data_IF_229742636694
#
_entry.id   IF_229742636694
#
_cell.length_a   1.000
_cell.length_b   1.000
_cell.length_c   1.000
_cell.angle_alpha   90.00
_cell.angle_beta   90.00
_cell.angle_gamma   90.00
#
_symmetry.space_group_name_H-M   'P 1'
#
loop_
_entity.id
_entity.type
_entity.pdbx_description
1 polymer ?
#
# COMPACT_ATOMS: atom_id res chain seq x y z
N UNK A 1 -58.08 12.70 -40.09
CA UNK A 1 -59.50 12.84 -40.02
C UNK A 1 -59.59 12.97 -37.98
N UNK A 2 -60.22 14.19 -38.07
CA UNK A 2 -61.39 14.51 -37.64
C UNK A 2 -61.71 13.07 -36.48
N UNK A 3 -62.47 13.63 -35.11
CA UNK A 3 -62.63 15.03 -34.74
C UNK A 3 -63.04 14.56 -33.14
N UNK A 4 -63.64 15.60 -32.47
CA UNK A 4 -64.18 16.50 -31.10
C UNK A 4 -64.42 16.07 -29.75
N UNK A 5 -64.22 16.90 -29.03
CA UNK A 5 -65.24 17.04 -27.79
C UNK A 5 -66.60 17.00 -27.99
N UNK A 6 -67.02 16.58 -26.44
CA UNK A 6 -68.46 17.33 -26.01
C UNK A 6 -67.52 18.46 -24.53
N UNK A 7 -67.77 19.05 -24.21
CA UNK A 7 -69.16 19.94 -23.44
C UNK A 7 -69.44 19.47 -22.20
N UNK A 8 -68.73 20.36 -20.65
CA UNK A 8 -69.39 21.14 -20.12
C UNK A 8 -70.58 21.17 -19.19
N UNK A 9 -70.25 21.01 -17.99
CA UNK A 9 -70.93 21.59 -16.96
C UNK A 9 -71.04 22.35 -15.54
N UNK A 10 -71.09 23.27 -15.20
CA UNK A 10 -70.85 24.80 -14.50
C UNK A 10 -70.97 24.42 -13.10
N UNK A 11 -70.60 25.12 -11.74
CA UNK A 11 -71.11 25.66 -10.77
C UNK A 11 -70.46 25.42 -9.53
N UNK A 12 -70.02 26.58 -9.03
CA UNK A 12 -70.49 27.10 -7.68
C UNK A 12 -68.80 26.94 -6.94
N UNK A 13 -68.60 27.63 -5.38
CA UNK A 13 -67.64 27.96 -4.75
C UNK A 13 -67.54 27.75 -3.47
N UNK A 14 -66.57 27.34 -2.85
CA UNK A 14 -65.84 27.95 -1.47
C UNK A 14 -66.26 27.52 -0.88
N UNK A 15 -65.27 27.35 0.39
CA UNK A 15 -64.98 26.76 2.06
C UNK A 15 -63.88 26.54 2.02
N UNK A 16 -63.20 28.15 3.13
CA UNK A 16 -62.20 28.55 3.40
C UNK A 16 -62.63 26.85 5.15
N UNK A 17 -61.52 26.43 5.12
CA UNK A 17 -62.04 25.50 6.37
C UNK A 17 -60.13 25.73 7.08
N UNK A 18 -59.88 26.17 7.95
CA UNK A 18 -59.68 26.01 9.04
C UNK A 18 -57.93 25.16 9.60
N UNK A 19 -57.11 26.28 9.63
CA UNK A 19 -55.67 26.14 10.28
C UNK A 19 -55.90 25.31 11.25
N UNK A 20 -55.66 23.80 11.04
CA UNK A 20 -55.87 22.75 11.92
C UNK A 20 -54.36 22.48 12.59
N UNK A 21 -53.71 22.47 13.91
CA UNK A 21 -52.88 22.39 14.81
C UNK A 21 -51.59 20.96 13.81
N UNK A 22 -50.45 21.72 13.15
CA UNK A 22 -49.65 20.72 12.80
C UNK A 22 -49.59 19.97 13.72
N UNK A 23 -49.53 18.61 14.16
CA UNK A 23 -49.43 17.55 14.96
C UNK A 23 -47.40 17.14 14.75
N UNK A 24 -46.93 17.07 15.59
CA UNK A 24 -45.20 17.27 15.49
C UNK A 24 -45.08 15.62 15.46
N UNK A 25 -44.61 15.37 14.31
CA UNK A 25 -45.21 13.97 13.86
C UNK A 25 -43.38 13.69 14.45
N UNK A 26 -43.12 12.47 14.83
CA UNK A 26 -41.61 11.99 15.54
C UNK A 26 -41.52 11.02 14.05
N UNK A 27 -42.56 10.96 12.99
CA UNK A 27 -42.22 10.44 12.10
C UNK A 27 -40.83 10.69 11.54
N UNK A 28 -39.45 9.71 10.95
CA UNK A 28 -38.64 10.12 10.36
C UNK A 28 -38.69 10.96 8.89
N UNK A 29 -38.07 11.55 8.50
CA UNK A 29 -38.50 12.52 6.89
C UNK A 29 -38.21 11.83 6.16
N UNK A 30 -39.09 10.89 5.33
CA UNK A 30 -39.10 10.40 3.95
C UNK A 30 -37.72 10.41 3.74
N UNK A 31 -36.77 9.80 2.66
CA UNK A 31 -35.78 9.63 1.67
C UNK A 31 -35.44 8.10 1.40
N UNK A 32 -34.85 8.04 0.50
CA UNK A 32 -34.46 6.64 0.32
C UNK A 32 -33.15 6.28 0.55
N UNK A 33 -32.47 7.51 1.44
CA UNK A 33 -30.96 7.06 2.09
C UNK A 33 -31.67 6.66 3.63
N UNK A 34 -33.11 7.69 4.44
CA UNK A 34 -33.22 6.67 5.49
C UNK A 34 -34.10 5.47 5.63
N UNK A 35 -34.24 5.43 4.50
CA UNK A 35 -35.16 3.70 3.81
C UNK A 35 -34.00 2.78 3.60
N UNK A 36 -33.06 2.90 3.38
CA UNK A 36 -32.32 2.18 3.33
C UNK A 36 -32.57 1.42 1.53
N UNK A 37 -33.62 2.40 1.21
CA UNK A 37 -34.06 2.00 0.03
C UNK A 37 -33.42 2.64 -1.70
N UNK A 38 -32.00 2.94 -1.41
CA UNK A 38 -31.39 3.28 -2.55
C UNK A 38 -30.72 2.35 -3.51
N UNK A 39 -30.79 2.53 -4.79
CA UNK A 39 -30.60 1.60 -5.56
C UNK A 39 -29.45 0.96 -5.53
N UNK A 40 -28.90 -0.39 -5.36
CA UNK A 40 -27.46 -0.96 -5.13
C UNK A 40 -27.84 -2.29 -6.13
N UNK A 41 -26.70 -2.35 -6.54
CA UNK A 41 -26.23 -3.74 -7.51
C UNK A 41 -26.09 -4.86 -6.81
N UNK A 42 -26.96 -5.75 -6.91
CA UNK A 42 -26.44 -6.96 -6.00
C UNK A 42 -26.09 -7.85 -6.56
N UNK A 43 -24.51 -8.34 -7.00
CA UNK A 43 -24.21 -9.45 -7.81
C UNK A 43 -24.19 -10.30 -7.37
N UNK A 44 -24.63 -11.75 -7.55
CA UNK A 44 -25.03 -12.72 -7.52
C UNK A 44 -23.41 -13.57 -7.95
N UNK A 45 -22.48 -14.42 -7.69
CA UNK A 45 -21.81 -14.50 -7.68
C UNK A 45 -22.21 -16.17 -8.43
N UNK A 46 -22.43 -16.58 -9.61
CA UNK A 46 -23.28 -17.69 -10.17
C UNK A 46 -21.83 -18.53 -10.65
N UNK A 47 -21.32 -20.03 -10.48
CA UNK A 47 -20.06 -20.60 -10.50
C UNK A 47 -19.96 -20.22 -11.67
N UNK A 48 -20.75 -20.56 -13.13
CA UNK A 48 -20.29 -20.43 -14.84
C UNK A 48 -19.41 -18.98 -14.56
N UNK A 49 -19.98 -17.87 -13.68
CA UNK A 49 -19.66 -16.76 -14.23
C UNK A 49 -17.85 -16.65 -13.33
N UNK A 50 -17.87 -17.08 -12.25
CA UNK A 50 -16.51 -17.54 -11.18
C UNK A 50 -15.15 -18.02 -11.90
N UNK A 51 -15.73 -19.15 -12.28
CA UNK A 51 -14.92 -19.87 -13.14
C UNK A 51 -14.08 -19.00 -14.40
N UNK A 52 -15.14 -18.43 -15.21
CA UNK A 52 -15.24 -17.81 -16.62
C UNK A 52 -13.96 -16.44 -15.85
N UNK A 53 -14.14 -16.39 -14.97
CA UNK A 53 -13.52 -14.65 -14.42
C UNK A 53 -12.20 -15.03 -14.07
N UNK A 54 -11.90 -16.71 -13.04
CA UNK A 54 -10.69 -17.60 -13.22
C UNK A 54 -9.55 -18.02 -13.97
N UNK A 55 -10.41 -18.29 -14.99
CA UNK A 55 -10.26 -18.91 -16.31
C UNK A 55 -9.40 -17.52 -16.98
N UNK A 56 -9.87 -16.52 -16.96
CA UNK A 56 -9.25 -15.36 -17.02
C UNK A 56 -8.16 -14.66 -16.65
N UNK A 57 -8.41 -14.69 -15.35
CA UNK A 57 -7.24 -14.25 -14.53
C UNK A 57 -5.80 -14.92 -14.86
N UNK A 58 -6.02 -16.05 -14.66
CA UNK A 58 -5.28 -17.36 -14.70
C UNK A 58 -4.52 -17.30 -15.98
N UNK A 59 -5.40 -17.10 -17.30
CA UNK A 59 -4.56 -16.92 -18.24
C UNK A 59 -3.66 -15.50 -18.59
N UNK A 60 -3.71 -14.88 -18.18
CA UNK A 60 -3.04 -13.32 -17.97
C UNK A 60 -2.14 -13.83 -16.94
N UNK A 61 -2.51 -14.49 -15.81
CA UNK A 61 -1.34 -14.61 -14.85
C UNK A 61 0.00 -15.33 -15.08
N UNK A 62 -0.35 -16.41 -15.55
CA UNK A 62 0.35 -17.55 -16.08
C UNK A 62 1.33 -16.67 -16.82
N UNK A 63 1.29 -16.51 -18.26
CA UNK A 63 2.48 -15.95 -18.53
C UNK A 63 3.42 -14.46 -18.04
N UNK A 64 2.72 -13.47 -17.27
CA UNK A 64 3.31 -12.87 -16.78
C UNK A 64 4.34 -13.48 -15.43
N UNK A 65 3.64 -14.69 -14.88
CA UNK A 65 4.35 -15.42 -13.88
C UNK A 65 5.57 -15.65 -14.25
N UNK A 66 5.71 -16.12 -15.70
CA UNK A 66 6.92 -17.32 -16.36
C UNK A 66 7.25 -16.18 -17.01
N UNK A 67 7.38 -14.96 -17.37
CA UNK A 67 7.97 -14.00 -17.57
C UNK A 67 9.18 -13.14 -16.58
N UNK A 68 8.50 -13.12 -15.57
CA UNK A 68 9.21 -12.71 -14.46
C UNK A 68 9.75 -13.71 -13.75
N UNK A 69 9.47 -14.57 -13.49
CA UNK A 69 10.37 -16.09 -12.59
C UNK A 69 11.25 -16.28 -14.09
N UNK A 70 11.50 -16.20 -15.44
CA UNK A 70 12.73 -15.64 -16.56
C UNK A 70 13.43 -14.48 -16.18
N UNK A 71 12.93 -13.70 -16.33
CA UNK A 71 13.67 -12.60 -15.61
C UNK A 71 14.37 -12.43 -14.16
N UNK A 72 13.65 -12.56 -13.00
CA UNK A 72 14.62 -13.28 -11.93
C UNK A 72 15.38 -14.59 -12.11
N UNK A 73 15.27 -14.92 -12.29
CA UNK A 73 15.97 -16.55 -12.66
C UNK A 73 18.08 -15.50 -13.29
N UNK A 74 17.87 -15.01 -13.94
CA UNK A 74 18.11 -14.48 -15.04
C UNK A 74 19.74 -13.69 -14.30
N UNK A 75 18.92 -12.54 -12.95
CA UNK A 75 19.80 -11.98 -12.05
C UNK A 75 20.84 -13.11 -11.36
N UNK A 76 22.06 -12.44 -11.27
CA UNK A 76 23.15 -13.25 -10.57
C UNK A 76 23.38 -12.42 -9.55
N UNK A 77 23.52 -13.09 -8.22
CA UNK A 77 23.35 -12.30 -7.08
C UNK A 77 24.79 -13.28 -6.61
N UNK A 78 25.93 -12.20 -5.80
CA UNK A 78 26.61 -12.92 -4.92
C UNK A 78 26.69 -12.43 -3.45
N UNK A 79 25.98 -13.66 -2.59
CA UNK A 79 26.19 -12.90 -0.47
C UNK A 79 27.47 -13.80 -0.14
N UNK A 80 28.43 -12.67 -0.01
CA UNK A 80 29.11 -13.16 1.38
C UNK A 80 29.23 -12.43 2.77
N UNK A 81 28.71 -13.23 3.49
CA UNK A 81 29.00 -13.05 4.70
C UNK A 81 30.35 -12.52 5.70
N UNK A 82 30.45 -11.39 5.82
CA UNK A 82 32.04 -10.99 6.03
C UNK A 82 31.89 -10.69 7.98
N UNK A 83 30.79 -10.53 8.35
CA UNK A 83 31.07 -10.67 10.02
C UNK A 83 31.87 -11.64 10.58
N UNK A 84 32.04 -12.86 10.57
CA UNK A 84 32.56 -13.93 11.23
C UNK A 84 34.01 -14.08 10.32
N UNK A 85 34.28 -13.80 9.07
CA UNK A 85 34.93 -14.18 8.54
C UNK A 85 36.17 -13.25 8.24
N UNK A 86 35.86 -11.50 8.67
CA UNK A 86 36.94 -10.75 9.35
C UNK A 86 37.91 -10.86 10.89
N UNK A 87 37.09 -11.85 11.31
CA UNK A 87 37.30 -12.26 12.57
C UNK A 87 38.62 -13.27 12.91
N UNK A 88 39.58 -12.84 13.19
CA UNK A 88 40.28 -14.09 13.29
C UNK A 88 40.27 -14.77 14.88
N UNK A 89 40.37 -16.44 14.30
CA UNK A 89 39.72 -17.66 14.83
C UNK A 89 39.84 -17.28 16.22
N UNK A 90 40.72 -17.02 17.15
CA UNK A 90 40.85 -16.80 18.40
C UNK A 90 39.93 -16.31 18.84
N UNK A 91 39.20 -14.62 18.40
CA UNK A 91 38.08 -13.42 19.02
C UNK A 91 36.84 -13.94 18.41
N UNK A 92 36.53 -14.77 17.65
CA UNK A 92 35.44 -15.26 16.81
C UNK A 92 34.41 -15.22 18.25
N UNK A 93 34.87 -15.75 19.75
CA UNK A 93 33.98 -15.50 20.75
C UNK A 93 33.72 -14.45 21.77
N UNK A 94 34.64 -13.63 21.05
CA UNK A 94 34.61 -11.80 21.20
C UNK A 94 34.52 -10.98 20.46
N UNK A 95 33.55 -10.97 19.70
CA UNK A 95 33.34 -10.42 18.41
C UNK A 95 33.24 -8.46 18.52
N UNK A 96 32.99 -8.36 20.26
CA UNK A 96 32.52 -6.80 20.53
C UNK A 96 33.96 -6.38 20.51
N UNK A 97 34.95 -6.88 21.42
CA UNK A 97 35.65 -6.81 22.32
C UNK A 97 36.48 -6.90 20.92
N UNK A 98 36.99 -7.51 20.11
CA UNK A 98 37.47 -7.32 18.97
C UNK A 98 37.63 -5.96 17.72
N UNK A 99 35.96 -5.70 17.55
CA UNK A 99 35.60 -4.35 17.10
C UNK A 99 36.08 -3.21 17.83
N UNK A 100 36.36 -3.34 19.20
CA UNK A 100 36.52 -1.98 19.70
C UNK A 100 38.02 -1.87 19.92
N UNK A 101 38.76 -2.84 19.31
CA UNK A 101 40.40 -3.02 20.02
C UNK A 101 41.09 -1.69 18.92
N UNK A 102 42.14 -1.40 19.48
CA UNK A 102 42.66 -0.29 19.02
C UNK A 102 43.32 -0.95 17.42
N UNK A 103 43.46 -0.40 16.15
CA UNK A 103 44.05 -0.91 15.45
C UNK A 103 43.42 -0.98 14.00
N UNK A 104 44.19 -0.66 12.73
CA UNK A 104 43.42 -0.65 11.93
C UNK A 104 43.12 -2.81 11.22
N UNK A 105 41.61 -2.73 10.95
CA UNK A 105 41.50 -4.01 10.85
C UNK A 105 40.76 -4.08 9.40
N UNK A 106 41.65 -4.32 7.85
CA UNK A 106 41.34 -4.35 6.76
C UNK A 106 41.07 -6.01 6.72
N UNK A 107 40.06 -5.83 6.03
CA UNK A 107 39.11 -7.56 5.76
C UNK A 107 38.53 -7.54 3.95
N UNK A 108 40.20 -8.46 3.38
CA UNK A 108 40.10 -9.04 2.06
C UNK A 108 39.11 -10.07 1.78
N UNK A 109 38.33 -9.62 1.17
CA UNK A 109 37.34 -11.24 0.69
C UNK A 109 37.65 -11.24 -0.89
N UNK A 110 37.85 -12.43 -0.99
CA UNK A 110 37.78 -12.95 -2.66
C UNK A 110 36.43 -13.65 -3.25
N UNK A 111 35.20 -12.97 -4.14
CA UNK A 111 34.14 -13.19 -4.35
C UNK A 111 34.37 -13.75 -5.48
N UNK A 112 33.78 -14.85 -5.78
CA UNK A 112 33.73 -15.61 -7.06
C UNK A 112 32.75 -15.78 -7.76
N UNK A 113 33.23 -15.21 -9.26
CA UNK A 113 31.68 -15.39 -9.72
C UNK A 113 31.31 -16.52 -10.51
N UNK A 114 30.17 -16.91 -10.85
CA UNK A 114 30.28 -18.30 -11.35
C UNK A 114 29.45 -17.92 -12.65
N UNK A 115 29.51 -16.97 -12.94
CA UNK A 115 28.47 -16.54 -14.09
C UNK A 115 28.68 -14.84 -14.56
N UNK A 116 28.54 -14.88 -15.93
CA UNK A 116 29.25 -13.48 -16.39
C UNK A 116 27.49 -12.34 -16.02
N UNK A 117 28.03 -11.38 -15.36
CA UNK A 117 27.09 -10.57 -14.83
C UNK A 117 27.68 -9.06 -15.85
N UNK A 118 26.28 -9.46 -16.61
CA UNK A 118 25.56 -8.09 -17.51
C UNK A 118 25.60 -6.64 -16.66
N UNK A 119 26.40 -5.97 -17.21
CA UNK A 119 26.47 -4.81 -16.25
C UNK A 119 24.64 -3.80 -16.46
N UNK A 120 24.61 -2.73 -15.26
CA UNK A 120 25.36 -2.08 -14.68
C UNK A 120 25.50 -3.68 -13.17
N UNK A 121 26.98 -3.45 -12.70
CA UNK A 121 26.82 -4.12 -11.08
C UNK A 121 26.64 -3.23 -9.68
N UNK A 122 25.72 -3.70 -8.98
CA UNK A 122 26.02 -3.37 -7.69
C UNK A 122 26.69 -3.72 -6.37
N UNK A 123 26.62 -2.97 -5.77
CA UNK A 123 27.01 -3.35 -4.98
C UNK A 123 26.56 -3.02 -3.23
N UNK A 124 26.31 -4.16 -2.82
CA UNK A 124 25.03 -3.43 -1.56
C UNK A 124 25.89 -4.31 -0.27
N UNK A 125 25.72 -3.10 0.95
CA UNK A 125 25.99 -4.28 2.49
C UNK A 125 24.48 -4.32 2.66
N UNK A 126 24.32 -5.40 3.70
CA UNK A 126 22.88 -5.92 3.87
C UNK A 126 23.01 -6.35 5.74
N UNK A 127 22.40 -5.96 6.53
CA UNK A 127 22.25 -5.86 7.99
C UNK A 127 21.32 -6.75 8.17
N UNK A 128 21.80 -7.42 8.84
CA UNK A 128 20.78 -8.15 9.53
C UNK A 128 20.36 -7.57 11.44
N UNK A 129 19.42 -8.17 11.76
CA UNK A 129 18.62 -7.72 13.03
C UNK A 129 18.73 -6.04 13.33
N UNK A 130 18.63 -4.98 12.58
CA UNK A 130 18.94 -3.79 12.35
C UNK A 130 17.40 -3.17 12.24
N UNK A 131 16.53 -2.60 13.40
CA UNK A 131 15.21 -2.01 12.94
C UNK A 131 15.25 -0.93 12.38
N UNK A 132 15.50 -0.46 11.87
CA UNK A 132 15.14 0.90 10.78
C UNK A 132 14.03 1.72 10.83
N UNK A 133 13.18 0.71 10.84
CA UNK A 133 11.47 1.19 10.82
C UNK A 133 11.43 0.87 12.05
N UNK A 134 12.04 1.22 13.05
CA UNK A 134 11.32 1.45 14.53
C UNK A 134 10.93 3.03 14.68
N UNK A 135 9.97 3.79 15.55
CA UNK A 135 9.17 4.84 15.54
C UNK A 135 10.22 5.96 15.99
N UNK A 136 10.87 5.40 16.83
CA UNK A 136 11.52 6.33 17.52
C UNK A 136 13.67 6.36 16.61
N UNK A 137 14.33 5.45 15.92
CA UNK A 137 14.97 5.62 14.73
C UNK A 137 14.72 6.37 14.10
N UNK A 138 13.59 6.11 13.16
CA UNK A 138 12.94 7.26 12.07
C UNK A 138 12.63 8.60 12.36
N UNK A 139 12.17 8.74 13.66
CA UNK A 139 11.96 10.20 14.67
C UNK A 139 12.94 11.15 14.50
N UNK A 140 14.36 9.88 14.55
CA UNK A 140 15.57 10.72 15.42
C UNK A 140 16.58 11.32 14.50
N UNK A 141 15.52 12.32 13.84
CA UNK A 141 16.56 13.01 12.50
C UNK A 141 16.18 14.60 12.59
N UNK A 142 16.61 15.68 12.00
CA UNK A 142 16.02 16.88 11.51
C UNK A 142 16.65 16.59 9.67
N UNK A 143 15.48 17.06 9.21
CA UNK A 143 15.53 17.38 7.66
C UNK A 143 15.85 18.41 7.28
N UNK A 144 15.71 19.68 7.99
CA UNK A 144 16.29 20.93 8.06
C UNK A 144 17.75 20.94 7.82
N UNK A 145 18.35 20.14 9.09
CA UNK A 145 20.14 20.13 9.53
C UNK A 145 20.26 19.08 8.24
N UNK A 146 19.93 18.06 7.75
CA UNK A 146 20.37 17.41 6.23
C UNK A 146 20.40 18.04 5.05
N UNK A 147 19.60 18.98 4.80
CA UNK A 147 19.40 19.80 3.50
C UNK A 147 20.01 21.32 3.83
N UNK A 148 20.18 21.89 4.61
CA UNK A 148 20.91 23.34 4.59
C UNK A 148 21.76 23.64 6.13
N UNK A 149 23.50 23.50 6.23
CA UNK A 149 24.46 23.27 7.04
C UNK A 149 24.02 25.12 8.17
N UNK A 150 23.34 26.30 7.74
CA UNK A 150 22.46 26.68 8.43
C UNK A 150 21.80 26.57 9.93
N UNK A 151 21.00 25.39 9.19
CA UNK A 151 20.18 24.76 10.59
C UNK A 151 20.66 23.72 10.99
N UNK A 152 22.03 24.11 11.18
CA UNK A 152 22.83 22.94 12.02
C UNK A 152 22.22 22.38 13.43
N UNK A 153 21.77 23.50 13.96
CA UNK A 153 21.52 23.58 15.25
C UNK A 153 20.05 22.63 15.50
N UNK A 154 19.13 23.05 14.53
CA UNK A 154 17.44 22.33 14.77
C UNK A 154 17.78 20.88 15.09
N UNK A 155 18.07 20.55 16.18
CA UNK A 155 18.31 19.01 16.77
C UNK A 155 17.18 18.48 17.36
N UNK A 156 16.14 19.01 17.56
CA UNK A 156 14.74 19.05 18.36
C UNK A 156 14.19 17.69 18.53
N UNK A 157 14.39 17.21 17.17
CA UNK A 157 13.39 15.59 16.90
C UNK A 157 14.93 14.54 17.36
N UNK A 158 16.03 14.95 17.50
CA UNK A 158 16.87 13.87 17.66
C UNK A 158 16.87 13.38 19.37
#
# INVERSE_FOLDING_TARGET
>A
MSSNVPSSSSGGPGSADSSAPRRNSKRPKYSKFTQQELPACKPILTPRWVISAFMLVSMIFIPIGIASLFASRDVVEIIDRYETECIPPDLRNDKVGYIQSPGEKPCNRTLTVPKNMKQPIFVYYQLDNFYQNHRRYVKSRSDEQLKDPSSENDTSTC
#
